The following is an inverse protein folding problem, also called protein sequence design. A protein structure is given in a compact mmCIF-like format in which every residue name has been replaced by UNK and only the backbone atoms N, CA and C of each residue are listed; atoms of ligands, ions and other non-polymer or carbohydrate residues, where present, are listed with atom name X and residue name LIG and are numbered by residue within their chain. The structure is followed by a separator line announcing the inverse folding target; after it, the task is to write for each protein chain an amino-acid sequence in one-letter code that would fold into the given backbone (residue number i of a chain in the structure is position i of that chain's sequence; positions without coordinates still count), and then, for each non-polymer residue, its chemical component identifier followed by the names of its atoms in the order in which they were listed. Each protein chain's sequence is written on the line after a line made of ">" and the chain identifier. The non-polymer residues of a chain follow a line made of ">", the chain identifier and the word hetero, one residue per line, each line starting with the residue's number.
data_IF_542384242800
#
_entry.id   IF_542384242800
#
_cell.length_a   1.000
_cell.length_b   1.000
_cell.length_c   1.000
_cell.angle_alpha   90.00
_cell.angle_beta   90.00
_cell.angle_gamma   90.00
#
_symmetry.space_group_name_H-M   'P 1'
#
loop_
_entity.id
_entity.type
_entity.pdbx_description
1 polymer ?
#
# COMPACT_ATOMS: atom_id res chain seq x y z
N UNK A 1 -3.78 2.65 -14.96
CA UNK A 1 -3.52 3.54 -14.29
C UNK A 1 -3.62 4.22 -13.33
N UNK A 2 -3.30 4.77 -12.34
CA UNK A 2 -3.36 5.29 -10.94
C UNK A 2 -2.33 6.22 -10.29
N UNK A 3 -2.73 6.36 -9.78
CA UNK A 3 -1.70 7.33 -8.65
C UNK A 3 -1.81 7.16 -6.76
N UNK A 4 -0.21 6.54 -6.81
CA UNK A 4 -0.56 6.16 -5.13
C UNK A 4 1.05 7.31 -4.88
N UNK A 5 0.53 7.61 -3.22
CA UNK A 5 1.48 8.54 -2.64
C UNK A 5 1.94 7.49 -1.68
N UNK A 6 2.84 7.79 -1.59
CA UNK A 6 3.41 7.41 0.00
C UNK A 6 4.40 8.90 0.38
N UNK A 7 4.05 8.96 2.04
CA UNK A 7 5.04 10.32 2.34
C UNK A 7 5.33 9.41 3.66
N UNK A 8 6.32 10.47 4.25
CA UNK A 8 6.73 10.30 6.05
C UNK A 8 6.64 11.30 6.80
N UNK A 9 5.72 11.20 7.69
CA UNK A 9 4.80 12.35 8.63
C UNK A 9 5.23 11.64 10.16
N UNK A 10 5.71 12.82 10.84
CA UNK A 10 5.25 12.74 12.60
C UNK A 10 5.59 11.08 13.17
N UNK A 11 6.85 11.07 12.76
CA UNK A 11 7.05 9.41 12.66
C UNK A 11 6.29 8.19 12.30
N UNK A 12 5.76 8.44 11.37
CA UNK A 12 4.77 7.09 10.57
C UNK A 12 5.04 7.33 9.09
N UNK A 13 4.80 6.25 8.39
CA UNK A 13 4.82 6.11 7.14
C UNK A 13 3.13 6.17 6.47
N UNK A 14 2.90 7.17 5.57
CA UNK A 14 1.13 6.96 4.85
C UNK A 14 1.76 6.80 3.59
N UNK A 15 0.73 5.69 3.29
CA UNK A 15 0.04 5.64 1.73
C UNK A 15 -1.05 5.80 1.99
N UNK A 16 -1.58 6.54 0.30
CA UNK A 16 -2.89 6.64 -0.05
C UNK A 16 -2.99 6.21 -1.75
N UNK A 17 -4.05 5.81 -2.17
CA UNK A 17 -4.58 5.69 -3.83
C UNK A 17 -5.60 6.14 -3.89
N UNK A 18 -5.98 6.56 -5.17
CA UNK A 18 -7.25 6.43 -5.71
C UNK A 18 -7.48 4.82 -5.98
N UNK A 19 -9.10 4.98 -6.31
CA UNK A 19 -10.00 3.44 -6.66
C UNK A 19 -10.09 3.18 -8.02
N UNK A 20 -9.54 3.41 -8.85
CA UNK A 20 -10.11 3.17 -10.63
C UNK A 20 -9.46 1.97 -11.36
N UNK A 21 -9.79 1.41 -11.26
CA UNK A 21 -9.02 0.35 -12.50
C UNK A 21 -9.46 0.74 -13.91
N UNK A 22 -8.70 0.69 -14.68
CA UNK A 22 -8.83 0.72 -16.34
C UNK A 22 -8.98 -0.67 -16.75
N UNK A 23 -10.27 -1.06 -17.28
CA UNK A 23 -10.56 -2.15 -17.60
C UNK A 23 -10.10 -2.78 -19.44
N UNK A 24 -10.56 -1.21 -19.59
CA UNK A 24 -10.26 -1.07 -21.24
C UNK A 24 -10.16 0.50 -21.45
N UNK A 25 -9.93 0.53 -22.99
CA UNK A 25 -10.22 1.98 -23.15
C UNK A 25 -11.48 2.43 -22.74
N UNK A 26 -11.34 4.03 -22.27
CA UNK A 26 -12.46 4.30 -21.76
C UNK A 26 -13.46 4.01 -20.96
N UNK A 27 -13.07 2.47 -20.15
CA UNK A 27 -13.74 1.60 -19.62
C UNK A 27 -13.48 1.54 -18.12
N UNK A 28 -13.82 1.92 -17.39
CA UNK A 28 -13.01 2.34 -15.91
C UNK A 28 -14.25 1.78 -14.45
N UNK A 29 -13.56 1.27 -13.56
CA UNK A 29 -14.35 0.60 -12.80
C UNK A 29 -13.51 1.13 -11.21
N UNK A 30 -14.19 2.08 -10.63
CA UNK A 30 -13.86 2.89 -9.12
C UNK A 30 -13.65 1.73 -7.93
N UNK A 31 -13.66 0.47 -7.81
CA UNK A 31 -13.89 -0.35 -6.79
C UNK A 31 -12.19 -1.21 -6.86
N UNK A 32 -10.97 -0.39 -7.15
CA UNK A 32 -10.01 -1.03 -7.24
C UNK A 32 -9.49 -1.08 -5.54
N UNK A 33 -8.86 -2.39 -5.22
CA UNK A 33 -8.08 -2.22 -3.67
C UNK A 33 -6.38 -1.93 -4.18
N UNK A 34 -6.08 -0.71 -3.93
CA UNK A 34 -4.76 -0.65 -4.09
C UNK A 34 -3.32 -0.08 -2.42
N UNK A 35 -4.53 0.42 -1.73
CA UNK A 35 -3.73 0.09 -0.71
C UNK A 35 -3.95 -0.85 0.63
N UNK A 36 -2.91 -1.90 0.77
CA UNK A 36 -2.96 -3.61 1.77
C UNK A 36 -2.23 -3.46 2.74
N UNK A 37 -2.44 -4.22 3.57
CA UNK A 37 -1.83 -4.57 4.75
C UNK A 37 -1.22 -5.96 4.37
N UNK A 38 0.27 -6.30 4.74
CA UNK A 38 0.72 -7.68 4.51
C UNK A 38 1.28 -8.26 5.83
N UNK A 39 0.97 -8.87 6.72
CA UNK A 39 1.22 -10.01 7.77
C UNK A 39 2.56 -10.14 7.08
N UNK A 40 3.39 -10.01 8.64
CA UNK A 40 4.58 -10.63 8.55
C UNK A 40 5.09 -11.57 9.84
N UNK A 41 5.54 -12.82 9.93
CA UNK A 41 6.55 -13.53 11.27
C UNK A 41 7.24 -13.96 10.38
N UNK A 42 8.65 -13.80 11.58
CA UNK A 42 10.14 -14.29 11.70
C UNK A 42 9.91 -15.27 12.85
N UNK A 43 10.15 -16.32 12.40
CA UNK A 43 10.22 -17.12 13.38
C UNK A 43 11.73 -17.59 14.21
N UNK A 44 12.19 -17.92 15.01
CA UNK A 44 13.08 -18.62 15.96
C UNK A 44 13.45 -19.91 14.63
N UNK A 45 14.76 -20.29 14.68
CA UNK A 45 15.29 -21.62 14.18
C UNK A 45 14.72 -23.04 14.73
N UNK A 46 13.53 -23.89 14.30
CA UNK A 46 12.75 -25.16 14.78
C UNK A 46 14.22 -25.33 16.31
N UNK A 47 13.51 -26.27 16.86
CA UNK A 47 13.69 -26.36 18.04
C UNK A 47 14.86 -28.17 17.76
N UNK A 48 15.25 -28.72 18.21
CA UNK A 48 15.45 -30.11 18.33
C UNK A 48 14.69 -31.18 18.47
N UNK A 49 13.54 -30.63 19.88
CA UNK A 49 12.87 -31.17 19.85
C UNK A 49 11.01 -30.75 19.11
N UNK A 50 10.83 -31.23 17.84
CA UNK A 50 9.71 -30.95 17.62
C UNK A 50 8.26 -30.87 18.22
N UNK A 51 8.38 -31.31 19.13
CA UNK A 51 6.58 -31.43 19.99
C UNK A 51 6.88 -29.93 20.51
N UNK A 52 7.94 -29.28 20.71
CA UNK A 52 8.27 -27.40 21.02
C UNK A 52 7.54 -26.72 19.91
N UNK A 53 6.29 -25.50 20.31
CA UNK A 53 6.01 -24.28 19.22
C UNK A 53 7.42 -23.64 18.94
N UNK A 54 7.28 -23.31 17.79
CA UNK A 54 8.70 -22.32 16.98
C UNK A 54 8.00 -21.08 17.81
N UNK A 55 9.00 -20.20 18.74
CA UNK A 55 9.24 -19.07 19.00
C UNK A 55 8.94 -17.55 17.54
N UNK A 56 7.88 -16.67 18.15
CA UNK A 56 8.11 -15.97 17.16
C UNK A 56 8.80 -14.70 17.92
N UNK A 57 9.88 -14.35 16.96
CA UNK A 57 10.85 -13.48 17.07
C UNK A 57 10.30 -12.32 16.85
N UNK A 58 9.71 -11.73 15.48
CA UNK A 58 8.94 -10.46 14.74
C UNK A 58 7.96 -11.24 14.29
N UNK A 59 7.24 -9.95 14.72
CA UNK A 59 5.95 -10.33 13.80
C UNK A 59 5.05 -8.65 13.67
N UNK A 60 4.64 -8.61 12.45
CA UNK A 60 4.22 -7.27 12.20
C UNK A 60 2.82 -6.94 11.14
N UNK A 61 2.54 -6.12 10.66
CA UNK A 61 2.09 -5.70 9.43
C UNK A 61 2.70 -4.80 8.59
N UNK A 62 3.19 -5.31 6.85
CA UNK A 62 3.67 -3.98 6.25
C UNK A 62 3.18 -3.33 5.44
N UNK A 63 2.46 -1.96 5.17
CA UNK A 63 1.96 -1.21 4.34
C UNK A 63 2.42 -1.77 2.80
N UNK A 64 1.46 -1.48 1.93
CA UNK A 64 1.73 -1.95 0.40
C UNK A 64 0.77 -1.11 -0.60
N UNK A 65 1.30 -0.49 -1.17
CA UNK A 65 0.17 0.40 -2.31
C UNK A 65 1.11 -0.13 -3.69
N UNK A 66 0.35 -0.29 -4.27
CA UNK A 66 0.41 -0.18 -5.56
C UNK A 66 -0.41 0.10 -6.91
N UNK A 67 0.70 0.50 -8.15
CA UNK A 67 -0.16 1.44 -9.55
C UNK A 67 0.41 0.22 -10.80
N UNK A 68 -0.38 0.82 -11.93
CA UNK A 68 -0.18 -0.38 -12.87
C UNK A 68 -1.15 -1.25 -12.73
N UNK A 69 -0.74 -2.72 -13.45
CA UNK A 69 -1.84 -4.08 -13.30
C UNK A 69 -2.21 -4.39 -11.96
N UNK A 70 -3.52 -4.30 -11.78
CA UNK A 70 -3.81 -4.96 -10.45
C UNK A 70 -3.83 -6.63 -10.18
N UNK A 71 -4.21 -7.08 -11.60
CA UNK A 71 -3.58 -8.61 -11.30
C UNK A 71 -2.60 -9.04 -10.99
N UNK A 72 -1.29 -8.31 -11.49
CA UNK A 72 -0.06 -8.45 -11.11
C UNK A 72 0.25 -7.80 -10.02
N UNK A 73 -0.20 -7.16 -9.16
CA UNK A 73 -0.10 -6.66 -7.96
C UNK A 73 -0.50 -7.76 -7.33
N UNK A 74 -1.92 -8.39 -6.79
CA UNK A 74 -2.89 -8.63 -6.27
C UNK A 74 -1.70 -10.47 -6.04
N UNK A 75 -1.67 -10.73 -7.85
CA UNK A 75 -1.04 -12.23 -7.49
C UNK A 75 0.38 -12.21 -6.97
N UNK A 76 0.91 -11.21 -6.82
CA UNK A 76 2.67 -11.04 -5.81
C UNK A 76 2.08 -11.16 -4.27
N UNK A 77 1.22 -10.01 -4.24
CA UNK A 77 0.74 -10.19 -2.81
C UNK A 77 0.17 -11.47 -2.30
N UNK A 78 -0.51 -12.19 -3.04
CA UNK A 78 -1.17 -13.69 -2.50
C UNK A 78 -0.06 -14.66 -2.49
N UNK A 79 0.72 -14.45 -3.52
CA UNK A 79 2.01 -15.62 -3.67
C UNK A 79 2.78 -15.63 -2.07
N UNK A 80 3.01 -14.22 -2.07
CA UNK A 80 4.00 -13.76 -1.04
C UNK A 80 3.28 -14.06 0.74
N UNK A 81 2.19 -14.02 0.36
CA UNK A 81 1.26 -13.17 2.04
C UNK A 81 1.37 -14.51 3.22
N UNK A 82 1.32 -15.56 2.77
CA UNK A 82 1.34 -17.16 3.26
C UNK A 82 2.79 -17.57 3.13
N UNK A 83 4.15 -17.09 2.79
CA UNK A 83 5.51 -17.38 3.18
C UNK A 83 5.79 -16.36 4.11
N UNK A 84 5.57 -15.23 4.11
CA UNK A 84 5.83 -14.08 4.93
C UNK A 84 5.12 -14.92 6.25
N UNK A 85 4.49 -15.52 6.99
CA UNK A 85 3.90 -15.82 7.63
C UNK A 85 4.63 -16.46 8.09
N UNK A 86 5.35 -17.47 7.44
CA UNK A 86 6.45 -18.61 7.89
C UNK A 86 8.08 -18.26 7.64
N UNK A 87 8.08 -17.11 7.81
CA UNK A 87 9.67 -16.66 7.53
C UNK A 87 10.55 -17.42 8.58
N UNK A 88 11.63 -17.99 8.53
CA UNK A 88 12.48 -18.44 9.65
C UNK A 88 14.07 -17.60 9.61
N UNK A 89 14.59 -17.82 10.55
CA UNK A 89 16.13 -16.76 10.69
C UNK A 89 16.63 -18.48 9.91
N UNK A 90 17.37 -18.09 8.90
CA UNK A 90 18.28 -18.94 8.32
C UNK A 90 19.94 -19.62 9.18
N UNK A 91 20.55 -20.84 9.38
CA UNK A 91 21.04 -21.01 10.12
C UNK A 91 22.28 -20.08 10.29
N UNK A 92 22.55 -20.27 11.48
CA UNK A 92 23.63 -19.38 11.65
C UNK A 92 23.49 -17.35 11.31
N UNK A 93 22.33 -17.05 11.01
CA UNK A 93 21.29 -15.75 10.94
C UNK A 93 20.93 -15.42 11.98
N UNK A 94 20.96 -14.28 12.62
CA UNK A 94 19.73 -13.74 13.36
C UNK A 94 19.37 -11.89 13.27
N UNK A 95 20.01 -11.40 12.60
CA UNK A 95 19.93 -10.33 12.08
C UNK A 95 18.91 -10.22 10.96
N UNK A 96 17.53 -9.63 11.23
CA UNK A 96 16.80 -9.76 9.59
C UNK A 96 16.40 -8.19 9.41
N UNK A 97 16.81 -7.78 8.30
CA UNK A 97 16.40 -5.98 7.63
C UNK A 97 15.35 -6.37 7.25
N UNK A 98 14.02 -5.00 6.90
CA UNK A 98 13.70 -4.87 6.27
C UNK A 98 13.77 -4.94 4.93
N UNK A 99 14.93 -4.73 4.38
CA UNK A 99 15.70 -4.78 2.96
C UNK A 99 15.42 -6.06 2.78
N UNK A 100 15.94 -7.09 4.01
CA UNK A 100 16.05 -8.48 3.44
C UNK A 100 15.00 -8.86 2.76
N UNK A 101 13.66 -8.58 3.56
CA UNK A 101 12.80 -9.31 3.91
C UNK A 101 11.78 -8.11 2.15
N UNK A 102 11.89 -7.35 1.68
CA UNK A 102 11.37 -6.94 0.55
C UNK A 102 12.42 -7.23 -0.97
N UNK A 103 13.93 -7.73 -0.30
CA UNK A 103 14.78 -8.65 -1.31
C UNK A 103 14.09 -9.97 -1.39
N UNK A 104 13.31 -10.39 -0.53
CA UNK A 104 12.71 -11.91 -0.82
C UNK A 104 11.31 -11.71 -1.50
N UNK A 105 10.24 -10.64 -1.11
CA UNK A 105 9.36 -9.92 -2.01
C UNK A 105 9.79 -9.98 -3.48
N UNK A 106 11.21 -9.15 -3.56
CA UNK A 106 11.41 -9.17 -4.98
C UNK A 106 11.70 -9.97 -5.77
N UNK A 107 11.55 -11.36 -5.58
CA UNK A 107 12.54 -12.43 -6.40
C UNK A 107 11.02 -12.84 -6.75
N UNK A 108 10.08 -12.77 -6.35
CA UNK A 108 8.83 -12.87 -6.07
C UNK A 108 7.77 -12.17 -7.26
N UNK A 109 8.52 -10.41 -7.42
CA UNK A 109 7.78 -9.45 -8.01
C UNK A 109 8.56 -10.14 -9.16
N UNK A 110 9.73 -10.20 -9.73
CA UNK A 110 10.12 -10.55 -10.64
C UNK A 110 9.98 -11.27 -11.93
N UNK A 111 9.53 -12.86 -10.94
CA UNK A 111 9.49 -14.14 -11.74
C UNK A 111 7.94 -14.11 -11.80
N UNK A 112 6.95 -13.42 -11.13
CA UNK A 112 5.45 -12.82 -11.35
C UNK A 112 5.14 -12.47 -12.18
N UNK A 113 5.92 -10.93 -12.31
CA UNK A 113 5.84 -9.81 -13.42
C UNK A 113 6.18 -10.85 -14.72
N UNK A 114 7.30 -11.34 -15.19
CA UNK A 114 7.99 -11.80 -16.02
C UNK A 114 6.80 -12.98 -17.05
N UNK A 115 6.16 -13.42 -16.04
CA UNK A 115 5.52 -14.40 -16.63
C UNK A 115 4.04 -14.04 -17.09
N UNK A 116 3.88 -12.49 -16.19
CA UNK A 116 2.07 -12.13 -16.45
C UNK A 116 2.96 -11.35 -17.69
N UNK A 117 3.44 -10.42 -18.06
CA UNK A 117 4.16 -9.58 -19.09
C UNK A 117 4.01 -10.52 -20.61
N UNK A 118 5.00 -11.90 -20.39
CA UNK A 118 4.62 -12.82 -21.42
C UNK A 118 3.85 -13.26 -22.08
N UNK A 119 2.43 -13.84 -21.22
CA UNK A 119 1.67 -14.76 -21.51
C UNK A 119 0.30 -13.85 -21.50
N UNK A 120 0.38 -12.95 -20.80
CA UNK A 120 -1.21 -12.47 -20.91
C UNK A 120 -1.49 -10.91 -21.38
N UNK A 121 -0.90 -9.97 -20.55
CA UNK A 121 -0.98 -8.45 -20.65
C UNK A 121 0.40 -7.90 -21.67
N UNK A 122 1.89 -8.20 -21.65
CA UNK A 122 2.27 -7.41 -22.37
C UNK A 122 2.98 -6.32 -21.33
N UNK A 123 3.47 -5.37 -22.28
CA UNK A 123 3.73 -3.95 -20.94
C UNK A 123 1.95 -3.45 -20.09
N UNK A 124 1.06 -4.35 -20.49
CA UNK A 124 -0.09 -4.32 -19.68
C UNK A 124 -0.24 -4.66 -18.02
N UNK A 125 0.34 -5.88 -18.13
CA UNK A 125 1.22 -6.29 -17.08
C UNK A 125 1.93 -5.62 -15.44
N UNK A 126 2.88 -4.72 -16.60
CA UNK A 126 3.66 -3.92 -15.45
C UNK A 126 2.40 -3.53 -14.37
N UNK A 127 3.55 -3.73 -13.26
CA UNK A 127 3.34 -3.10 -12.16
C UNK A 127 4.42 -2.33 -11.12
N UNK A 128 3.99 -1.64 -10.32
CA UNK A 128 5.13 -0.78 -9.31
C UNK A 128 4.22 -0.78 -8.32
N UNK A 129 5.28 -0.81 -6.84
CA UNK A 129 4.56 -0.77 -5.52
C UNK A 129 5.79 -0.14 -5.17
N UNK A 130 4.66 0.29 -3.28
CA UNK A 130 5.46 0.61 -2.13
C UNK A 130 5.58 -0.27 -1.60
N UNK A 131 6.50 -0.85 -0.34
CA UNK A 131 6.16 -2.13 0.53
C UNK A 131 6.89 -0.80 1.49
N UNK A 132 6.22 -0.77 2.95
CA UNK A 132 6.19 -0.34 3.90
C UNK A 132 6.84 -0.89 5.24
N UNK A 133 7.72 -0.30 5.78
CA UNK A 133 7.75 -1.33 7.70
C UNK A 133 8.69 -0.61 8.23
N UNK A 134 8.37 -1.27 9.67
CA UNK A 134 9.61 -0.67 10.22
C UNK A 134 10.25 -2.49 10.32
N UNK A 135 11.94 -1.69 10.15
CA UNK A 135 12.98 -2.59 9.94
C UNK A 135 13.21 -3.25 11.74
N UNK A 136 12.76 -4.62 11.28
CA UNK A 136 13.33 -5.45 12.97
C UNK A 136 14.52 -5.50 13.60
N UNK A 137 15.83 -5.26 12.72
CA UNK A 137 17.55 -5.04 13.18
C UNK A 137 17.50 -3.54 13.63
N UNK A 138 16.82 -2.45 13.02
CA UNK A 138 17.10 -0.74 13.42
C UNK A 138 15.80 -0.49 14.18
N UNK A 139 15.02 -0.75 14.11
CA UNK A 139 13.21 0.04 14.65
C UNK A 139 12.91 0.82 13.38
N UNK A 140 13.66 1.61 12.54
CA UNK A 140 13.52 2.64 11.72
C UNK A 140 12.26 2.27 10.83
N UNK A 141 11.78 2.95 10.23
CA UNK A 141 10.48 2.55 9.20
C UNK A 141 10.99 3.32 7.95
N UNK A 142 11.07 2.25 7.02
CA UNK A 142 11.55 2.19 5.64
C UNK A 142 10.54 2.18 4.79
N UNK A 143 10.79 2.25 3.84
CA UNK A 143 10.04 2.16 2.16
C UNK A 143 11.05 1.63 1.05
N UNK A 144 10.61 1.20 0.39
CA UNK A 144 11.33 0.19 -0.99
C UNK A 144 9.70 0.04 -1.88
N UNK A 145 10.73 0.81 -3.20
CA UNK A 145 9.89 1.27 -4.18
C UNK A 145 10.13 -0.04 -5.38
N UNK A 146 9.38 -1.35 -5.61
CA UNK A 146 9.36 -2.15 -6.96
C UNK A 146 8.98 -1.26 -8.14
N UNK A 147 9.99 -1.72 -8.93
CA UNK A 147 9.85 -0.88 -10.21
C UNK A 147 10.34 -1.80 -11.90
N UNK A 148 9.32 -1.87 -12.40
CA UNK A 148 10.04 -2.03 -13.81
C UNK A 148 9.76 -1.41 -14.85
N UNK A 149 10.81 -1.02 -15.49
CA UNK A 149 11.25 -0.15 -17.00
C UNK A 149 10.69 -0.92 -17.81
N UNK A 150 10.75 0.30 -19.02
CA UNK A 150 9.99 -0.05 -20.55
C UNK A 150 10.96 -1.14 -21.09
N UNK A 151 12.41 -1.21 -20.52
CA UNK A 151 13.36 -2.06 -21.10
C UNK A 151 13.27 -4.02 -20.30
N UNK A 152 11.88 -3.65 -19.30
CA UNK A 152 12.01 -4.96 -18.42
C UNK A 152 13.03 -5.10 -17.87
N UNK A 153 13.89 -4.04 -17.06
CA UNK A 153 14.95 -4.09 -16.04
C UNK A 153 13.80 -3.94 -14.62
N UNK A 154 14.09 -5.01 -13.60
CA UNK A 154 13.64 -4.55 -12.77
C UNK A 154 14.41 -4.38 -11.36
N UNK A 155 13.91 -2.89 -10.54
CA UNK A 155 14.49 -2.33 -9.32
C UNK A 155 13.97 -2.42 -8.28
N UNK A 156 14.78 -2.23 -7.39
CA UNK A 156 14.55 -2.40 -6.00
C UNK A 156 15.09 -1.17 -4.79
N UNK A 157 14.37 0.03 -4.88
CA UNK A 157 15.08 0.93 -4.44
C UNK A 157 14.25 1.60 -3.13
N UNK A 158 14.98 2.15 -2.27
CA UNK A 158 14.83 2.49 -0.77
C UNK A 158 14.57 3.97 -1.34
N UNK A 159 12.90 4.80 -1.16
CA UNK A 159 12.42 5.38 -0.79
C UNK A 159 12.53 6.05 0.66
N UNK A 160 11.99 7.28 0.40
CA UNK A 160 11.68 8.54 1.56
C UNK A 160 12.90 8.45 2.61
N UNK A 161 14.19 8.79 2.24
CA UNK A 161 15.43 8.83 2.24
C UNK A 161 15.83 10.25 2.12
N UNK A 162 16.09 10.86 0.84
CA UNK A 162 16.21 12.30 0.44
C UNK A 162 15.09 13.35 0.47
N UNK A 163 13.58 12.56 -0.21
CA UNK A 163 12.94 13.16 -0.33
C UNK A 163 11.53 12.58 0.87
N UNK A 164 10.85 13.56 1.77
CA UNK A 164 9.67 13.05 2.37
C UNK A 164 8.16 12.52 1.93
N UNK A 165 8.58 11.92 0.55
CA UNK A 165 7.25 11.98 -0.01
C UNK A 165 7.79 11.00 -1.54
N UNK A 166 7.02 9.88 -2.39
CA UNK A 166 7.06 9.52 -3.18
C UNK A 166 5.47 9.26 -3.90
N UNK A 167 5.87 8.93 -5.49
CA UNK A 167 4.70 9.27 -6.46
C UNK A 167 5.02 8.00 -7.10
N UNK A 168 3.55 7.32 -7.40
CA UNK A 168 3.02 6.00 -8.13
C UNK A 168 2.13 6.40 -9.01
N UNK A 169 2.87 5.78 -10.59
CA UNK A 169 1.67 5.72 -10.74
C UNK A 169 1.64 6.82 -12.68
N UNK A 170 0.70 6.46 -13.53
CA UNK A 170 0.66 7.46 -14.59
C UNK A 170 0.00 8.88 -13.82
N UNK A 171 -0.55 8.71 -12.72
CA UNK A 171 -1.22 10.14 -12.01
C UNK A 171 0.18 11.21 -11.63
N UNK A 172 1.09 10.39 -10.95
CA UNK A 172 1.93 11.05 -11.10
C UNK A 172 2.94 12.02 -11.73
N UNK A 173 2.49 12.14 -12.98
CA UNK A 173 2.89 13.15 -13.62
C UNK A 173 2.67 14.68 -13.71
N UNK A 174 0.66 14.37 -13.00
CA UNK A 174 -0.10 15.30 -13.42
C UNK A 174 0.29 16.33 -11.88
N UNK A 175 1.01 15.64 -11.00
CA UNK A 175 1.21 16.14 -9.61
C UNK A 175 2.11 17.23 -9.59
N UNK A 176 1.85 18.79 -9.54
CA UNK A 176 3.12 19.52 -9.21
C UNK A 176 3.53 19.47 -7.59
N UNK A 177 4.79 18.87 -7.65
CA UNK A 177 5.83 18.58 -6.40
C UNK A 177 5.59 19.81 -5.79
N UNK A 178 5.51 20.69 -6.47
CA UNK A 178 5.69 22.49 -5.35
C UNK A 178 4.17 22.97 -4.97
N UNK A 179 3.03 22.45 -5.71
CA UNK A 179 1.65 22.79 -4.68
C UNK A 179 1.55 21.69 -3.82
N UNK A 180 2.11 20.66 -3.44
CA UNK A 180 1.70 19.79 -2.91
C UNK A 180 3.01 19.90 -1.81
N UNK A 181 3.90 20.32 -2.07
CA UNK A 181 4.87 21.25 -0.73
C UNK A 181 4.28 22.46 -0.30
N UNK A 182 3.72 23.32 -1.15
CA UNK A 182 3.24 25.00 -0.62
C UNK A 182 1.92 24.17 0.25
N UNK A 183 0.52 23.34 -0.01
CA UNK A 183 -0.58 22.39 0.70
C UNK A 183 0.09 22.41 2.14
N UNK A 184 0.88 22.56 2.60
CA UNK A 184 1.48 21.88 4.21
C UNK A 184 2.08 20.87 4.53
N UNK A 185 2.16 19.87 3.02
CA UNK A 185 2.11 18.61 2.98
C UNK A 185 0.91 17.61 3.33
N UNK A 186 -0.38 18.48 3.04
CA UNK A 186 -1.74 18.08 2.86
C UNK A 186 -2.05 16.79 1.39
N UNK A 187 -1.00 15.72 1.60
CA UNK A 187 -0.99 14.79 0.42
C UNK A 187 -2.52 14.21 -0.14
N UNK A 188 -2.87 14.03 1.12
CA UNK A 188 -4.58 13.82 1.07
C UNK A 188 -5.45 15.04 0.06
N UNK A 189 -5.48 15.83 0.41
CA UNK A 189 -5.92 17.05 -0.60
C UNK A 189 -5.61 16.80 -1.76
N UNK A 190 -3.88 16.98 -2.50
CA UNK A 190 -3.55 16.15 -3.41
C UNK A 190 -4.39 15.50 -4.17
N UNK A 191 -4.50 14.30 -3.25
CA UNK A 191 -4.96 13.20 -4.42
C UNK A 191 -6.52 13.45 -4.52
N UNK A 192 -6.93 14.00 -3.86
CA UNK A 192 -8.54 14.64 -3.90
C UNK A 192 -8.44 15.09 -4.89
N UNK A 193 -7.84 16.48 -5.03
CA UNK A 193 -8.00 17.22 -6.40
C UNK A 193 -7.83 16.48 -7.21
N UNK A 194 -6.41 15.72 -7.88
CA UNK A 194 -6.16 14.50 -8.93
C UNK A 194 -7.28 13.87 -9.17
N UNK A 195 -7.98 13.20 -8.13
CA UNK A 195 -9.64 12.21 -8.02
C UNK A 195 -10.54 13.44 -9.18
N UNK A 196 -10.74 14.52 -8.36
CA UNK A 196 -12.16 15.36 -9.15
C UNK A 196 -11.73 15.66 -10.57
N UNK A 197 -10.42 15.96 -11.11
CA UNK A 197 -10.10 16.70 -12.03
C UNK A 197 -10.34 15.46 -13.31
N UNK A 198 -11.32 15.57 -14.02
CA UNK A 198 -11.87 14.69 -15.08
C UNK A 198 -11.06 15.17 -15.80
N UNK A 199 -9.93 15.74 -16.54
CA UNK A 199 -9.23 15.70 -17.31
C UNK A 199 -8.08 14.58 -17.39
N UNK A 200 -7.68 14.15 -15.60
CA UNK A 200 -6.78 12.62 -16.04
C UNK A 200 -7.86 11.74 -15.73
N UNK A 201 -8.41 11.19 -16.78
CA UNK A 201 -9.10 9.68 -16.66
C UNK A 201 -8.58 8.80 -15.81
N UNK A 202 -7.10 8.88 -15.72
CA UNK A 202 -6.58 7.09 -15.41
C UNK A 202 -6.46 7.65 -13.70
N UNK A 203 -6.80 8.68 -13.15
CA UNK A 203 -7.16 8.43 -11.35
C UNK A 203 -8.81 8.90 -11.27
N UNK A 204 -9.09 8.53 -10.15
CA UNK A 204 -10.33 8.86 -9.60
C UNK A 204 -11.19 7.33 -8.66
N UNK A 205 -12.28 7.69 -8.58
CA UNK A 205 -13.16 6.84 -7.46
C UNK A 205 -12.81 7.25 -6.60
N UNK A 206 -12.72 6.92 -5.16
CA UNK A 206 -12.68 7.14 -3.87
C UNK A 206 -11.17 7.08 -3.03
N UNK A 207 -10.70 7.76 -2.05
CA UNK A 207 -9.54 7.70 -1.65
C UNK A 207 -9.33 6.33 -0.70
N UNK A 208 -8.05 5.85 -0.63
CA UNK A 208 -7.87 4.52 0.13
C UNK A 208 -6.44 4.99 0.68
N UNK A 209 -6.66 4.80 2.16
CA UNK A 209 -5.40 5.02 3.01
C UNK A 209 -5.08 3.91 3.97
N UNK A 210 -3.91 3.99 4.48
CA UNK A 210 -3.16 3.29 5.60
C UNK A 210 -1.74 3.81 6.07
N UNK A 211 -1.77 3.67 7.82
CA UNK A 211 -0.31 4.66 8.20
C UNK A 211 0.39 3.49 8.31
N UNK A 212 1.55 3.57 8.86
CA UNK A 212 2.36 2.46 9.52
C UNK A 212 2.65 3.08 10.92
N UNK A 213 2.59 2.92 11.62
CA UNK A 213 2.80 3.18 12.72
C UNK A 213 3.04 1.78 14.52
N UNK A 214 4.31 2.22 14.92
CA UNK A 214 4.97 1.06 15.59
C UNK A 214 5.16 -0.33 15.33
N UNK A 215 5.10 -0.32 13.99
CA UNK A 215 5.27 -1.90 13.29
C UNK A 215 4.19 -2.63 12.92
N UNK A 216 3.22 -1.83 12.86
CA UNK A 216 1.58 -2.06 12.19
C UNK A 216 1.64 -1.29 11.53
N UNK A 217 1.19 -1.89 9.91
CA UNK A 217 0.06 -0.71 9.20
C UNK A 217 -1.19 -1.32 9.37
N UNK A 218 -2.13 -0.40 9.30
CA UNK A 218 -3.13 0.00 9.58
C UNK A 218 -3.84 0.49 8.51
N UNK A 219 -4.99 -0.14 7.60
CA UNK A 219 -5.76 0.38 6.88
C UNK A 219 -7.04 1.11 7.23
N UNK A 220 -7.14 2.35 6.89
CA UNK A 220 -8.61 2.87 7.29
C UNK A 220 -10.07 3.22 6.44
N UNK A 221 -10.71 3.49 7.04
CA UNK A 221 -11.91 3.35 6.38
C UNK A 221 -12.37 5.00 6.44
N UNK A 222 -12.97 5.32 5.12
CA UNK A 222 -12.59 6.87 5.12
C UNK A 222 -14.10 7.40 5.21
N UNK A 223 -14.41 8.82 5.68
CA UNK A 223 -15.04 9.43 6.25
C UNK A 223 -15.04 10.55 5.39
N UNK A 224 -15.90 11.18 4.31
CA UNK A 224 -16.09 12.58 3.93
C UNK A 224 -17.41 13.05 4.40
N UNK A 225 -17.22 13.78 5.52
CA UNK A 225 -17.97 14.95 5.96
C UNK A 225 -18.71 15.59 5.14
N UNK A 226 -18.51 16.26 3.49
CA UNK A 226 -19.19 17.06 2.94
C UNK A 226 -20.29 16.18 1.84
N UNK A 227 -20.52 14.77 1.51
CA UNK A 227 -21.01 14.13 1.25
C UNK A 227 -21.60 13.04 2.21
N UNK A 228 -21.43 13.42 3.26
CA UNK A 228 -21.91 12.25 4.24
C UNK A 228 -21.34 10.48 4.08
N UNK A 229 -20.66 10.49 2.78
CA UNK A 229 -19.80 9.05 2.43
C UNK A 229 -19.23 8.32 3.29
N UNK A 230 -19.47 6.97 3.71
CA UNK A 230 -18.42 6.31 4.63
C UNK A 230 -17.78 5.39 3.25
N UNK A 231 -17.21 5.11 3.22
CA UNK A 231 -16.27 4.12 2.46
C UNK A 231 -15.49 3.16 3.29
N UNK A 232 -15.12 1.86 2.89
CA UNK A 232 -14.07 1.03 3.71
C UNK A 232 -13.03 0.67 1.95
N UNK A 233 -12.21 1.00 1.99
CA UNK A 233 -11.21 0.77 0.55
C UNK A 233 -11.67 1.07 -0.74
N UNK A 234 -12.26 2.29 -0.48
CA UNK A 234 -12.69 3.35 -1.51
C UNK A 234 -13.76 2.20 -2.60
N UNK A 235 -14.12 1.32 -2.16
CA UNK A 235 -15.24 0.26 -2.82
C UNK A 235 -16.48 0.21 -2.25
N UNK A 236 -16.20 -0.06 -1.16
CA UNK A 236 -17.58 -0.34 0.14
C UNK A 236 -18.33 0.90 0.89
N UNK A 237 -19.26 1.05 -0.02
CA UNK A 237 -20.34 2.20 1.05
C UNK A 237 -21.02 1.74 2.06
N UNK A 238 -20.12 1.94 3.24
CA UNK A 238 -20.77 1.11 4.69
C UNK A 238 -21.97 1.66 4.94
N UNK A 239 -22.28 3.35 4.61
CA UNK A 239 -24.01 3.75 4.48
C UNK A 239 -25.09 2.90 3.82
N UNK A 240 -24.35 1.89 2.68
CA UNK A 240 -25.39 1.30 2.19
C UNK A 240 -26.94 0.65 2.90
N UNK A 241 -27.82 0.54 2.48
CA UNK A 241 -29.05 -0.19 3.41
C UNK A 241 -28.30 -1.92 3.20
N UNK A 242 -27.67 -2.40 2.19
CA UNK A 242 -26.80 -3.82 2.34
C UNK A 242 -26.19 -4.15 3.65
N UNK A 243 -25.41 -2.93 4.05
CA UNK A 243 -24.45 -3.24 4.81
C UNK A 243 -25.20 -2.86 6.18
N UNK A 244 -26.21 -1.72 6.50
CA UNK A 244 -27.23 -1.73 7.69
C UNK A 244 -28.15 -2.20 7.76
N UNK A 245 -29.09 -2.78 7.36
CA UNK A 245 -29.82 -4.06 7.23
C UNK A 245 -29.32 -5.07 8.06
N UNK A 246 -28.28 -5.58 7.34
CA UNK A 246 -27.72 -7.00 8.65
C UNK A 246 -27.68 -6.75 9.82
N UNK A 247 -29.10 -7.66 10.17
CA UNK A 247 -28.92 -8.13 11.56
C UNK A 247 -27.80 -8.55 11.91
N UNK A 248 -26.91 -8.31 12.49
CA UNK A 248 -25.50 -9.03 12.19
C UNK A 248 -25.02 -9.00 13.87
N UNK A 249 -24.66 -10.02 14.57
CA UNK A 249 -24.24 -9.97 15.80
C UNK A 249 -22.60 -9.92 15.53
N UNK A 250 -22.04 -9.90 14.54
CA UNK A 250 -20.70 -8.95 14.14
C UNK A 250 -20.49 -7.66 13.92
N UNK A 251 -19.89 -6.76 14.68
CA UNK A 251 -19.85 -5.44 14.00
C UNK A 251 -18.47 -5.16 14.04
N UNK A 252 -18.47 -4.46 13.15
CA UNK A 252 -17.18 -4.47 12.10
C UNK A 252 -16.41 -3.39 13.19
N UNK A 253 -14.90 -3.86 13.54
CA UNK A 253 -13.70 -3.29 13.62
C UNK A 253 -13.05 -2.09 13.07
N UNK A 254 -13.49 -1.39 11.97
CA UNK A 254 -13.21 -0.81 11.37
C UNK A 254 -13.21 0.29 12.09
N UNK A 255 -11.90 0.98 11.75
CA UNK A 255 -11.06 2.83 12.32
C UNK A 255 -11.53 3.67 10.79
N UNK A 256 -11.80 4.42 11.20
CA UNK A 256 -12.60 5.77 10.09
C UNK A 256 -11.84 6.81 10.59
N UNK A 257 -11.22 7.70 9.47
CA UNK A 257 -10.67 8.76 9.48
C UNK A 257 -11.41 9.99 8.27
N UNK A 258 -11.47 11.40 8.91
CA UNK A 258 -11.72 12.00 7.68
C UNK A 258 -10.51 12.80 7.36
N UNK A 259 -9.86 12.46 6.52
CA UNK A 259 -8.44 12.97 5.76
C UNK A 259 -8.15 14.47 5.44
N UNK A 260 -9.35 15.15 5.63
CA UNK A 260 -9.39 16.60 5.43
C UNK A 260 -9.40 17.42 6.95
N UNK A 261 -10.16 16.77 7.94
CA UNK A 261 -10.05 16.96 9.29
C UNK A 261 -9.03 16.82 9.86
N UNK A 262 -8.44 15.73 10.07
CA UNK A 262 -7.41 14.64 10.58
C UNK A 262 -5.89 15.20 10.30
N UNK A 263 -5.12 16.15 9.15
CA UNK A 263 -4.33 16.58 8.65
C UNK A 263 -4.34 17.94 8.59
N UNK A 264 -5.36 18.68 8.65
CA UNK A 264 -5.74 20.07 8.39
C UNK A 264 -5.42 21.14 9.21
N UNK A 265 -5.62 19.89 10.69
CA UNK A 265 -5.47 21.30 11.96
C UNK A 265 -4.32 21.25 12.37
N UNK A 266 -2.84 21.05 11.81
CA UNK A 266 -1.28 21.14 12.66
C UNK A 266 -0.76 22.76 12.14
N UNK A 267 -1.31 23.57 11.90
CA UNK A 267 -0.98 24.85 11.53
C UNK A 267 -1.53 26.19 12.05
N UNK A 268 -1.84 26.32 13.03
CA UNK A 268 -2.54 27.88 13.87
C UNK A 268 -2.31 27.37 15.01
N UNK A 269 -0.63 27.60 15.52
CA UNK A 269 -0.37 27.98 16.69
C UNK A 269 0.95 28.74 16.45
#
# INVERSE_FOLDING_TARGET
>A
MTLCIAWKQDNAIHLAADSRLTIATNSYADVGIKVLALPYRILQPAHPDPSRARNVAYQGRLGMCFAGSAVNSLMIKESVAAVLQDLQYAPGYTDVSLKGICEFIFKAYKLISIEICKTAAGPKGIASFIVCGQCPSTSLLRAFKFSTNSNNVHSLDEVLVSSNHEFLGSGAAHVDPKAALVRNRDYLSVLRDMIDDESIESVGGNIQYGTLHNNDFTVYGIIEFKDGVHHWRGALDMNSDYFMSAQSDLISGISYIDPFNTFGRSSAV
#
